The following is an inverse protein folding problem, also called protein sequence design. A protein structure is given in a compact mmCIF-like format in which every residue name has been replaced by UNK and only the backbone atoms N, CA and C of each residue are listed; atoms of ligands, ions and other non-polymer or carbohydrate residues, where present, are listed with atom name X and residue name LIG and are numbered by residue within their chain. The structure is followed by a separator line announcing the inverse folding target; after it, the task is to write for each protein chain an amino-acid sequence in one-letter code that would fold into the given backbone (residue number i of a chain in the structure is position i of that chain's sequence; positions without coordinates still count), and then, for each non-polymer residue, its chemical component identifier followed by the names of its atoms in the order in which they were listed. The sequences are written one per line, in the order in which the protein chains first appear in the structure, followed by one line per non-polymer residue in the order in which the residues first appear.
data_IF_484490249955
#
_entry.id   IF_484490249955
#
_cell.length_a   1.000
_cell.length_b   1.000
_cell.length_c   1.000
_cell.angle_alpha   90.00
_cell.angle_beta   90.00
_cell.angle_gamma   90.00
#
_symmetry.space_group_name_H-M   'P 1'
#
loop_
_entity.id
_entity.type
_entity.pdbx_description
1 polymer ?
#
# COMPACT_ATOMS: atom_id res chain seq x y z
N UNK A 1 3.98 7.86 -6.51
CA UNK A 1 3.92 6.79 -7.73
C UNK A 1 3.55 5.80 -7.17
N UNK A 2 4.20 4.91 -6.49
CA UNK A 2 4.04 3.34 -5.93
C UNK A 2 2.65 3.39 -4.62
N UNK A 3 2.52 4.53 -3.95
CA UNK A 3 1.18 4.76 -2.98
C UNK A 3 0.25 4.58 -3.77
N UNK A 4 0.05 5.33 -4.77
CA UNK A 4 -1.27 5.44 -6.04
C UNK A 4 -1.42 4.20 -6.24
N UNK A 5 -0.37 3.17 -6.68
CA UNK A 5 -0.58 2.01 -7.28
C UNK A 5 -1.01 0.57 -6.14
N UNK A 6 -0.40 0.82 -4.98
CA UNK A 6 -1.08 0.46 -3.96
C UNK A 6 -2.48 0.86 -3.66
N UNK A 7 -3.19 1.71 -3.55
CA UNK A 7 -4.28 2.00 -3.66
C UNK A 7 -5.41 1.42 -4.75
N UNK A 8 -4.84 1.84 -5.91
CA UNK A 8 -5.08 0.68 -7.08
C UNK A 8 -5.59 -0.48 -7.08
N UNK A 9 -4.31 -1.32 -6.62
CA UNK A 9 -4.11 -2.56 -6.40
C UNK A 9 -5.72 -2.95 -5.31
N UNK A 10 -5.28 -1.90 -3.92
CA UNK A 10 -6.59 -1.83 -3.33
C UNK A 10 -8.19 -2.35 -4.08
N UNK A 11 -7.94 -1.16 -4.73
CA UNK A 11 -9.60 -0.68 -5.56
C UNK A 11 -9.80 -2.36 -6.30
N UNK A 12 -9.02 -2.58 -7.08
CA UNK A 12 -9.36 -4.43 -7.56
C UNK A 12 -9.62 -5.53 -7.18
N UNK A 13 -8.98 -5.19 -5.51
CA UNK A 13 -9.51 -6.32 -4.28
C UNK A 13 -10.42 -5.95 -4.02
N UNK A 14 -10.86 -5.27 -4.07
CA UNK A 14 -12.33 -4.98 -3.32
C UNK A 14 -13.42 -5.63 -4.83
N UNK A 15 -13.13 -4.86 -5.59
CA UNK A 15 -13.91 -5.78 -6.69
C UNK A 15 -13.65 -7.86 -6.50
N UNK A 16 -12.84 -7.93 -6.49
CA UNK A 16 -12.44 -9.50 -6.79
C UNK A 16 -13.07 -10.36 -5.60
N UNK A 17 -12.87 -9.65 -4.13
CA UNK A 17 -13.78 -9.76 -3.38
C UNK A 17 -15.29 -10.00 -3.67
N UNK A 18 -15.63 -9.02 -3.87
CA UNK A 18 -17.32 -8.61 -4.50
C UNK A 18 -17.58 -10.17 -5.15
N UNK A 19 -16.53 -10.15 -6.16
CA UNK A 19 -17.25 -12.15 -7.29
C UNK A 19 -16.51 -12.90 -6.62
N UNK A 20 -16.24 -12.58 -5.22
CA UNK A 20 -16.00 -14.46 -4.27
C UNK A 20 -14.64 -14.53 -4.92
N UNK A 21 -13.64 -14.18 -5.43
CA UNK A 21 -12.75 -14.65 -5.90
C UNK A 21 -11.26 -14.68 -5.05
N UNK A 22 -11.03 -13.40 -4.05
CA UNK A 22 -10.73 -13.55 -2.93
C UNK A 22 -11.21 -13.71 -1.82
N UNK A 23 -10.42 -14.71 -0.61
CA UNK A 23 -10.75 -15.44 0.42
C UNK A 23 -10.19 -13.73 1.20
N UNK A 24 -10.79 -13.77 2.67
CA UNK A 24 -9.94 -13.12 3.80
C UNK A 24 -8.35 -13.15 4.24
N UNK A 25 -8.02 -14.48 3.90
CA UNK A 25 -6.44 -14.76 3.90
C UNK A 25 -5.88 -13.87 2.90
N UNK A 26 -6.09 -14.06 1.62
CA UNK A 26 -5.29 -13.39 0.92
C UNK A 26 -5.70 -11.67 0.74
N UNK A 27 -6.16 -10.98 1.50
CA UNK A 27 -6.29 -9.69 1.74
C UNK A 27 -5.17 -9.62 2.55
N UNK A 28 -5.12 -10.31 3.69
CA UNK A 28 -4.14 -10.26 4.68
C UNK A 28 -2.82 -10.83 4.62
N UNK A 29 -2.84 -11.86 3.14
CA UNK A 29 -1.38 -11.70 2.75
C UNK A 29 -0.74 -10.49 1.65
N UNK A 30 -2.24 -10.03 1.37
CA UNK A 30 -1.60 -8.54 0.42
C UNK A 30 -0.98 -7.10 1.03
N UNK A 31 -2.07 -7.27 2.31
CA UNK A 31 -1.51 -6.14 3.06
C UNK A 31 0.05 -6.55 3.71
N UNK A 32 0.15 -7.41 4.06
CA UNK A 32 1.75 -7.36 4.74
C UNK A 32 2.64 -7.95 3.53
N UNK A 33 2.29 -8.14 2.24
CA UNK A 33 3.07 -7.53 1.05
C UNK A 33 3.51 -6.12 0.67
N UNK A 34 2.60 -5.57 0.79
CA UNK A 34 2.44 -4.23 1.02
C UNK A 34 3.00 -3.52 1.63
N UNK A 35 3.29 -3.62 3.32
CA UNK A 35 3.83 -3.57 4.46
C UNK A 35 5.46 -4.15 3.92
N UNK A 36 5.37 -5.33 3.42
CA UNK A 36 6.70 -6.02 3.60
C UNK A 36 8.02 -5.44 2.59
N UNK A 37 7.26 -4.56 1.43
CA UNK A 37 8.29 -3.72 0.40
C UNK A 37 8.69 -2.01 0.99
N UNK A 38 8.35 -1.63 2.09
CA UNK A 38 8.17 -0.58 2.60
C UNK A 38 9.64 -0.11 2.50
N UNK A 39 10.09 0.98 2.10
CA UNK A 39 11.71 1.68 2.08
C UNK A 39 12.33 1.60 3.82
N UNK A 40 11.47 2.01 4.68
CA UNK A 40 11.99 2.18 5.89
C UNK A 40 12.33 0.10 6.52
N UNK A 41 11.14 -0.59 6.04
CA UNK A 41 11.89 -2.38 6.38
C UNK A 41 12.96 -2.46 5.31
N UNK A 42 13.04 -2.14 4.23
CA UNK A 42 13.81 -2.72 3.40
C UNK A 42 14.88 -2.34 3.56
N UNK A 43 15.39 -1.10 4.19
CA UNK A 43 16.65 -0.55 4.76
C UNK A 43 16.94 -1.12 5.83
N UNK A 44 16.43 -1.62 7.05
CA UNK A 44 16.43 -1.68 8.03
C UNK A 44 17.10 -3.05 8.06
N UNK A 45 16.23 -4.20 6.78
CA UNK A 45 16.83 -5.29 6.27
C UNK A 45 17.99 -5.35 5.72
N UNK A 46 18.32 -4.53 4.94
CA UNK A 46 19.34 -4.63 4.09
C UNK A 46 20.57 -3.73 4.73
N UNK A 47 20.83 -2.64 5.20
CA UNK A 47 21.48 -2.04 6.09
C UNK A 47 21.68 -2.05 7.58
N UNK A 48 20.24 -2.49 8.07
CA UNK A 48 20.52 -2.67 9.65
C UNK A 48 20.05 -1.04 10.47
N UNK A 49 19.67 -0.30 9.49
CA UNK A 49 19.56 1.18 9.98
C UNK A 49 18.06 2.37 8.69
N UNK A 50 17.77 2.85 9.53
CA UNK A 50 16.51 3.55 8.68
C UNK A 50 16.74 5.23 8.17
N UNK A 51 16.94 5.26 6.51
CA UNK A 51 17.70 7.01 6.36
C UNK A 51 16.19 7.50 6.02
N UNK A 52 15.15 8.48 6.21
CA UNK A 52 14.09 8.43 5.66
C UNK A 52 14.04 9.57 4.23
N UNK A 53 15.45 10.12 4.54
CA UNK A 53 15.80 11.38 3.13
C UNK A 53 15.68 10.66 2.21
N UNK A 54 16.00 8.77 2.20
CA UNK A 54 16.33 8.41 0.59
C UNK A 54 15.26 7.95 0.63
N UNK A 55 14.05 7.67 0.98
CA UNK A 55 12.69 7.20 0.54
C UNK A 55 12.29 7.48 -0.92
N UNK A 56 11.79 6.06 -1.82
CA UNK A 56 11.53 6.33 -3.14
C UNK A 56 10.00 5.97 -3.65
N UNK A 57 9.44 4.89 -2.70
CA UNK A 57 8.80 4.02 -2.89
C UNK A 57 7.60 4.29 -1.19
N UNK A 58 7.86 4.56 -0.30
CA UNK A 58 7.37 5.31 0.67
C UNK A 58 7.29 4.24 2.19
N UNK A 59 6.76 4.67 2.87
CA UNK A 59 6.98 3.51 4.09
C UNK A 59 6.10 2.47 4.10
N UNK A 60 6.61 1.51 5.43
CA UNK A 60 5.34 -0.03 5.20
C UNK A 60 4.47 0.74 5.79
N UNK A 61 4.05 1.60 6.15
CA UNK A 61 2.70 2.30 6.76
C UNK A 61 1.79 2.58 6.09
N UNK A 62 2.57 3.54 5.05
CA UNK A 62 2.14 4.32 3.70
C UNK A 62 1.30 3.17 2.88
N UNK A 63 2.44 2.68 2.54
CA UNK A 63 2.66 1.08 1.35
C UNK A 63 0.80 0.35 1.81
N UNK A 64 0.94 0.36 3.21
CA UNK A 64 -0.21 -0.72 4.21
C UNK A 64 -1.47 0.38 4.33
N UNK A 65 -1.56 1.80 4.05
CA UNK A 65 -2.53 2.88 4.58
C UNK A 65 -3.56 2.72 3.24
N UNK A 66 -2.60 2.91 2.26
CA UNK A 66 -2.94 3.40 1.25
C UNK A 66 -3.32 1.99 -0.01
N UNK A 67 -2.86 1.27 -0.01
CA UNK A 67 -3.58 -0.64 -0.27
C UNK A 67 -4.85 -0.57 0.61
N UNK A 68 -5.05 -0.68 1.84
CA UNK A 68 -6.51 -0.73 2.68
C UNK A 68 -7.37 0.34 2.15
N UNK A 69 -6.90 1.41 2.04
CA UNK A 69 -7.88 2.61 1.63
C UNK A 69 -8.40 2.56 0.17
N UNK A 70 -7.97 1.58 -0.68
CA UNK A 70 -7.98 1.65 -2.34
C UNK A 70 -9.26 0.03 -1.97
N UNK A 71 -8.70 -0.88 -0.96
CA UNK A 71 -9.51 -2.22 -0.67
C UNK A 71 -10.90 -1.53 -0.08
N UNK A 72 -11.23 -1.12 1.04
CA UNK A 72 -11.71 -0.62 1.84
C UNK A 72 -12.91 -0.05 1.18
N UNK A 73 -12.47 1.36 0.03
CA UNK A 73 -13.67 2.26 -0.69
C UNK A 73 -14.08 1.66 -1.98
N UNK A 74 -12.96 0.85 -2.44
CA UNK A 74 -13.43 0.28 -3.93
C UNK A 74 -13.77 1.21 -5.25
N UNK A 75 -13.22 2.48 -4.61
CA UNK A 75 -13.41 3.93 -5.39
C UNK A 75 -11.91 4.46 -5.96
N UNK A 76 -11.60 4.84 -7.30
CA UNK A 76 -10.21 4.85 -8.26
C UNK A 76 -10.11 6.54 -7.52
N UNK A 77 -11.31 7.00 -7.24
CA UNK A 77 -11.23 8.35 -7.04
C UNK A 77 -10.49 8.76 -5.77
N UNK A 78 -10.17 8.18 -4.90
CA UNK A 78 -9.62 8.12 -3.71
C UNK A 78 -8.02 7.90 -3.36
N UNK A 79 -7.21 7.45 -4.74
CA UNK A 79 -6.46 7.16 -5.25
C UNK A 79 -5.16 8.47 -4.82
N UNK A 80 -5.83 9.76 -5.01
CA UNK A 80 -4.97 10.61 -4.98
C UNK A 80 -4.45 10.44 -4.23
N UNK A 81 -2.84 10.34 -4.15
CA UNK A 81 -2.10 10.18 -3.18
C UNK A 81 -0.96 11.85 -3.33
N UNK A 82 -0.95 12.50 -4.43
CA UNK A 82 -0.15 13.76 -4.07
C UNK A 82 -1.47 14.46 -3.76
N UNK A 83 -2.36 14.24 -3.42
CA UNK A 83 -3.25 16.01 -2.89
C UNK A 83 -2.91 15.84 -1.09
N UNK A 84 -2.53 15.15 -0.71
CA UNK A 84 -1.81 14.96 0.94
C UNK A 84 -0.24 15.41 0.69
N UNK A 85 0.29 15.78 -0.22
CA UNK A 85 1.63 16.48 -0.39
C UNK A 85 1.86 17.63 0.50
N UNK A 86 0.78 18.50 0.76
CA UNK A 86 0.96 19.78 1.11
C UNK A 86 -0.10 20.16 1.94
N UNK A 87 0.70 19.79 2.96
CA UNK A 87 0.65 20.62 4.27
C UNK A 87 1.45 20.29 5.25
#
# INVERSE_FOLDING_TARGET
MELQADCFAGVWGNSMQKQQVLDSGDLKEALNAAEAIGDDRLQQQSQGRVVPDSFTHGTSEQRYTWFKRGFDGGDPAQCNTFGNALR
#
